data_IF_966712849770
#
_entry.id   IF_966712849770
#
_cell.length_a   1.000
_cell.length_b   1.000
_cell.length_c   1.000
_cell.angle_alpha   90.00
_cell.angle_beta   90.00
_cell.angle_gamma   90.00
#
_symmetry.space_group_name_H-M   'P 1'
#
loop_
_entity.id
_entity.type
_entity.pdbx_description
1 polymer ?
#
# COMPACT_ATOMS: atom_id res chain seq x y z
N UNK A 1 -4.37 9.34 9.35
CA UNK A 1 -5.31 8.14 10.24
C UNK A 1 -6.23 7.69 9.76
N UNK A 2 -6.79 6.61 9.08
CA UNK A 2 -7.49 5.69 8.90
C UNK A 2 -8.93 5.95 9.44
N UNK A 3 -9.84 6.17 9.06
CA UNK A 3 -11.10 6.60 9.28
C UNK A 3 -12.13 5.04 9.94
N UNK A 4 -12.12 4.23 8.92
CA UNK A 4 -12.43 2.80 8.79
C UNK A 4 -11.07 1.60 8.44
N UNK A 5 -11.36 0.43 8.31
CA UNK A 5 -11.17 -0.70 8.05
C UNK A 5 -10.85 -0.22 6.39
N UNK A 6 -9.33 -0.81 5.91
CA UNK A 6 -8.47 -0.77 4.21
C UNK A 6 -8.93 -2.05 4.41
N UNK A 7 -8.57 -2.80 3.04
CA UNK A 7 -7.90 -3.66 2.53
C UNK A 7 -6.34 -3.58 2.14
N UNK A 8 -5.90 -4.21 2.17
CA UNK A 8 -4.45 -4.17 1.25
C UNK A 8 -4.58 -4.47 0.02
N UNK A 9 -4.14 -3.59 -1.24
CA UNK A 9 -4.78 -3.58 -2.40
C UNK A 9 -3.73 -5.14 -3.10
N UNK A 10 -2.85 -5.59 -2.23
CA UNK A 10 -1.87 -6.08 -2.75
C UNK A 10 -2.27 -7.68 -2.14
N UNK A 11 -2.51 -8.04 -0.74
CA UNK A 11 -2.61 -8.91 -0.27
C UNK A 11 -4.30 -9.38 0.28
N UNK A 12 -4.92 -8.46 0.16
CA UNK A 12 -5.99 -8.44 1.14
C UNK A 12 -6.34 -8.27 2.66
N UNK A 13 -5.59 -8.38 3.22
CA UNK A 13 -5.33 -8.41 4.59
C UNK A 13 -5.46 -7.00 5.21
N UNK A 14 -6.63 -7.17 6.27
CA UNK A 14 -6.88 -6.14 7.18
C UNK A 14 -5.93 -4.59 7.58
N UNK A 15 -6.30 -3.64 7.03
CA UNK A 15 -5.68 -2.43 7.71
C UNK A 15 -6.86 -1.91 8.56
N UNK A 16 -6.16 -1.76 9.93
CA UNK A 16 -7.51 -1.23 10.88
C UNK A 16 -6.81 0.11 11.38
N UNK A 17 -7.69 1.28 11.87
CA UNK A 17 -7.27 2.44 11.93
C UNK A 17 -6.70 2.01 13.52
N UNK A 18 -5.49 3.27 13.15
CA UNK A 18 -4.43 3.48 14.04
C UNK A 18 -2.61 2.29 13.74
N UNK A 19 -3.21 1.22 12.76
CA UNK A 19 -1.93 0.55 12.42
C UNK A 19 -1.46 1.53 11.07
N UNK A 20 -0.10 1.22 11.45
CA UNK A 20 0.89 1.35 9.97
C UNK A 20 0.70 1.16 8.41
N UNK A 21 0.67 2.02 7.46
CA UNK A 21 0.27 1.60 6.23
C UNK A 21 1.88 2.49 5.56
N UNK A 22 1.13 2.05 4.16
CA UNK A 22 1.95 2.73 3.18
C UNK A 22 0.52 3.78 2.02
N UNK A 23 0.58 4.46 1.37
CA UNK A 23 -0.02 5.38 0.67
C UNK A 23 0.92 5.58 -0.37
N UNK A 24 0.78 4.46 -1.78
CA UNK A 24 1.20 4.94 -2.96
C UNK A 24 0.51 5.23 -3.92
N UNK A 25 0.74 6.27 -4.20
CA UNK A 25 0.28 7.45 -5.19
C UNK A 25 0.75 7.51 -6.55
N UNK A 26 0.74 7.12 -7.50
CA UNK A 26 1.44 7.17 -9.10
C UNK A 26 1.00 7.23 -10.00
N UNK A 27 1.69 7.48 -11.41
CA UNK A 27 0.65 7.14 -12.62
C UNK A 27 1.17 6.31 -13.11
N UNK A 28 0.71 5.46 -13.70
CA UNK A 28 0.45 4.35 -14.59
C UNK A 28 -0.19 4.53 -16.21
N UNK A 29 0.09 2.93 -17.27
CA UNK A 29 -0.47 3.69 -18.17
C UNK A 29 -2.19 3.38 -18.25
N UNK A 30 -2.82 3.05 -17.39
CA UNK A 30 -4.07 2.87 -17.61
C UNK A 30 -4.51 4.40 -16.54
N UNK A 31 -3.62 4.92 -16.15
CA UNK A 31 -3.78 6.54 -15.17
C UNK A 31 -3.22 6.71 -14.00
N UNK A 32 -4.02 7.43 -13.38
CA UNK A 32 -3.48 7.36 -11.65
C UNK A 32 -3.79 6.40 -10.82
N UNK A 33 -2.67 5.39 -10.32
CA UNK A 33 -2.49 4.56 -9.16
C UNK A 33 -3.18 5.26 -7.82
N UNK A 34 -4.02 4.63 -6.87
CA UNK A 34 -3.59 5.49 -5.76
C UNK A 34 -4.05 4.16 -4.51
N UNK A 35 -3.32 3.33 -3.83
CA UNK A 35 -3.83 2.40 -3.17
C UNK A 35 -2.79 2.39 -1.64
N UNK A 36 -3.58 1.48 -1.19
CA UNK A 36 -3.00 1.61 0.56
C UNK A 36 -2.45 0.23 0.35
N UNK A 37 -1.26 -0.21 0.97
CA UNK A 37 -0.65 -1.62 1.35
C UNK A 37 -0.14 -1.69 2.84
N UNK A 38 -0.27 -2.76 3.30
CA UNK A 38 0.08 -2.76 4.48
C UNK A 38 1.70 -2.81 4.67
N UNK A 39 2.44 -3.01 5.79
CA UNK A 39 3.81 -2.40 5.85
C UNK A 39 4.60 -3.65 5.38
N UNK A 40 4.11 -4.40 5.48
CA UNK A 40 4.70 -6.08 5.11
C UNK A 40 4.93 -5.93 3.39
N UNK A 41 4.11 -5.32 2.72
CA UNK A 41 3.83 -5.06 1.39
C UNK A 41 4.65 -3.67 0.62
N UNK A 42 4.46 -2.90 1.24
CA UNK A 42 5.28 -1.75 1.29
C UNK A 42 6.65 -2.23 1.33
N UNK A 43 7.39 -2.52 2.22
CA UNK A 43 8.55 -2.88 2.47
C UNK A 43 9.08 -3.91 1.24
N UNK A 44 8.26 -4.94 1.00
CA UNK A 44 8.55 -5.37 -0.25
C UNK A 44 8.62 -4.59 -1.81
N UNK A 45 7.88 -3.88 -1.66
CA UNK A 45 7.64 -3.07 -2.89
C UNK A 45 8.91 -2.24 -3.05
N UNK A 46 9.15 -1.43 -1.55
CA UNK A 46 10.55 -0.43 -1.61
C UNK A 46 12.17 -1.25 -2.33
N UNK A 47 11.85 -2.79 -1.57
CA UNK A 47 13.49 -3.77 -1.77
C UNK A 47 13.63 -3.68 -3.62
N UNK A 48 12.06 -4.24 -4.35
CA UNK A 48 11.59 -4.63 -5.37
C UNK A 48 12.00 -3.00 -6.19
N UNK A 49 11.32 -1.72 -6.03
CA UNK A 49 12.13 -0.27 -6.60
C UNK A 49 13.55 -0.32 -6.52
N UNK A 50 14.18 -0.45 -5.03
CA UNK A 50 15.37 -0.20 -4.70
C UNK A 50 16.23 -1.47 -5.86
N UNK A 51 15.99 -2.24 -6.44
CA UNK A 51 16.54 -3.35 -6.95
C UNK A 51 17.34 -4.19 -6.52
N UNK A 52 17.06 -4.62 -5.07
CA UNK A 52 17.22 -5.77 -4.26
C UNK A 52 16.41 -7.40 -4.80
#
# INVERSE_FOLDING_TARGET
MLRDEHACDRCGDPIRPGEEYAAVDGVTPDGDLRVLLCVPCADALSRFLDGE
#
